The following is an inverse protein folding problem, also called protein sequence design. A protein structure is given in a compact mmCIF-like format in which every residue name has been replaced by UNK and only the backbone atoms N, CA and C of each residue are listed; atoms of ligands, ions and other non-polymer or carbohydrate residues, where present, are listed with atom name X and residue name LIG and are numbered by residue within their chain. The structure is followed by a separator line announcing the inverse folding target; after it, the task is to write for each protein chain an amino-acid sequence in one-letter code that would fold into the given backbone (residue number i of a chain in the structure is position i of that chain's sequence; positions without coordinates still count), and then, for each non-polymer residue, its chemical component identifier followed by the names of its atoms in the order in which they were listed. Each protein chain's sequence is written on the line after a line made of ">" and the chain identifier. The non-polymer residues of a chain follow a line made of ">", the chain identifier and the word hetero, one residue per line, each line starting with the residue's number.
data_IF_804869934037
#
_entry.id   IF_804869934037
#
_cell.length_a   1.000
_cell.length_b   1.000
_cell.length_c   1.000
_cell.angle_alpha   90.00
_cell.angle_beta   90.00
_cell.angle_gamma   90.00
#
_symmetry.space_group_name_H-M   'P 1'
#
loop_
_entity.id
_entity.type
_entity.pdbx_description
1 polymer ?
#
# COMPACT_ATOMS: atom_id res chain seq x y z
N UNK A 1 -37.13 20.48 28.22
CA UNK A 1 -36.48 21.02 26.78
C UNK A 1 -35.11 19.83 26.99
N UNK A 2 -35.42 18.38 26.12
CA UNK A 2 -34.52 17.09 26.51
C UNK A 2 -33.14 17.45 25.36
N UNK A 3 -32.21 18.08 25.91
CA UNK A 3 -30.91 17.91 24.81
C UNK A 3 -30.92 16.13 24.72
N UNK A 4 -30.62 16.87 23.27
CA UNK A 4 -30.62 15.13 22.39
C UNK A 4 -28.92 14.50 22.42
N UNK A 5 -29.11 13.74 23.23
CA UNK A 5 -27.79 12.53 23.45
C UNK A 5 -27.42 12.20 22.61
N UNK A 6 -28.02 12.36 21.22
CA UNK A 6 -27.73 12.21 19.91
C UNK A 6 -26.15 12.90 19.38
N UNK A 7 -26.30 14.01 19.71
CA UNK A 7 -25.57 15.19 19.42
C UNK A 7 -24.18 15.59 20.53
N UNK A 8 -24.01 14.58 21.30
CA UNK A 8 -22.64 13.55 21.97
C UNK A 8 -21.99 12.93 21.69
N UNK A 9 -22.61 12.18 20.87
CA UNK A 9 -22.43 10.37 20.40
C UNK A 9 -21.64 11.45 18.70
N UNK A 10 -22.02 11.65 18.37
CA UNK A 10 -21.31 11.88 16.94
C UNK A 10 -20.24 13.13 17.09
N UNK A 11 -20.38 13.65 17.88
CA UNK A 11 -18.87 14.61 18.46
C UNK A 11 -17.90 13.95 18.89
N UNK A 12 -17.83 12.60 19.80
CA UNK A 12 -17.27 11.41 19.84
C UNK A 12 -16.69 10.67 19.08
N UNK A 13 -17.29 10.10 17.90
CA UNK A 13 -17.01 9.18 16.60
C UNK A 13 -15.77 10.42 16.11
N UNK A 14 -16.31 11.56 15.53
CA UNK A 14 -15.78 12.06 14.80
C UNK A 14 -14.00 12.71 14.84
N UNK A 15 -13.74 12.45 16.85
CA UNK A 15 -12.41 12.40 17.11
C UNK A 15 -11.72 11.41 17.00
N UNK A 16 -12.91 10.36 17.33
CA UNK A 16 -12.18 9.16 17.34
C UNK A 16 -11.24 8.50 15.96
N UNK A 17 -11.80 8.67 14.61
CA UNK A 17 -11.75 8.74 13.61
C UNK A 17 -10.08 9.80 13.37
N UNK A 18 -10.20 10.42 13.65
CA UNK A 18 -8.61 11.35 13.33
C UNK A 18 -7.02 10.41 13.67
N UNK A 19 -7.75 10.15 15.15
CA UNK A 19 -6.23 8.85 15.68
C UNK A 19 -6.81 7.67 15.00
N UNK A 20 -5.89 7.56 13.84
CA UNK A 20 -5.55 6.90 13.30
C UNK A 20 -4.15 6.15 14.04
N UNK A 21 -4.14 5.13 15.00
CA UNK A 21 -3.34 4.56 15.42
C UNK A 21 -2.54 4.06 14.29
N UNK A 22 -1.64 4.71 13.57
CA UNK A 22 -0.20 4.69 12.65
C UNK A 22 0.70 4.70 14.05
N UNK A 23 1.00 4.30 15.12
CA UNK A 23 2.41 3.97 16.07
C UNK A 23 3.53 3.85 15.40
N UNK A 24 4.37 4.42 14.51
CA UNK A 24 5.96 4.32 14.26
C UNK A 24 7.26 4.04 15.09
N UNK A 25 6.64 3.69 16.51
CA UNK A 25 8.06 3.74 17.39
C UNK A 25 7.17 3.00 18.24
N UNK A 26 7.82 1.67 18.24
CA UNK A 26 7.37 0.10 19.42
C UNK A 26 7.88 -0.09 20.61
N UNK A 27 8.83 0.90 21.22
CA UNK A 27 9.34 1.15 22.07
C UNK A 27 9.69 2.83 22.84
N UNK A 28 9.79 2.79 24.21
CA UNK A 28 10.20 4.30 24.39
C UNK A 28 11.44 4.42 24.10
N UNK A 29 12.09 5.73 23.85
CA UNK A 29 13.01 6.02 23.15
C UNK A 29 14.23 5.82 24.83
N UNK A 30 15.43 5.65 24.39
CA UNK A 30 16.55 4.94 25.45
C UNK A 30 16.77 6.32 25.83
N UNK A 31 18.15 5.98 26.77
CA UNK A 31 18.54 6.88 27.65
C UNK A 31 19.80 7.74 26.80
N UNK A 32 19.81 7.46 25.39
CA UNK A 32 20.77 8.09 24.35
C UNK A 32 19.79 9.07 23.73
N UNK A 33 18.48 8.77 23.89
CA UNK A 33 17.69 9.98 23.12
C UNK A 33 17.00 9.45 21.94
N UNK A 34 17.92 8.50 21.46
CA UNK A 34 17.32 7.71 19.73
C UNK A 34 16.01 6.97 20.04
N UNK A 35 15.09 7.06 19.38
CA UNK A 35 13.99 6.71 19.15
C UNK A 35 14.15 4.92 18.92
N UNK A 36 12.99 4.40 18.99
CA UNK A 36 13.09 2.94 18.83
C UNK A 36 11.90 2.49 17.61
N UNK A 37 12.44 2.67 16.54
CA UNK A 37 11.09 2.38 15.32
C UNK A 37 10.72 1.45 15.19
N UNK A 38 9.32 0.93 15.15
CA UNK A 38 8.34 -0.67 14.89
C UNK A 38 9.12 -1.13 13.28
N UNK A 39 8.65 -2.27 13.27
CA UNK A 39 8.94 -2.57 11.47
C UNK A 39 8.64 -2.03 11.13
N UNK A 40 9.19 -2.21 9.45
CA UNK A 40 8.49 -1.23 8.50
C UNK A 40 8.78 0.31 8.28
N UNK A 41 9.66 0.26 9.54
CA UNK A 41 9.98 1.89 10.04
C UNK A 41 11.83 2.13 9.90
N UNK A 42 12.25 3.23 9.30
CA UNK A 42 14.08 3.18 9.76
C UNK A 42 13.82 4.50 10.50
N UNK A 43 15.07 4.84 10.71
CA UNK A 43 15.76 6.36 11.76
C UNK A 43 15.93 7.04 10.37
N UNK A 44 15.39 8.02 10.44
CA UNK A 44 16.50 9.04 9.54
C UNK A 44 16.33 10.33 10.23
N UNK A 45 17.63 11.05 10.67
CA UNK A 45 17.54 12.18 11.93
C UNK A 45 16.54 12.12 12.86
N UNK A 46 17.05 10.96 13.67
CA UNK A 46 16.22 10.85 14.92
C UNK A 46 14.46 10.81 14.97
N UNK A 47 14.14 10.52 13.68
CA UNK A 47 12.55 10.33 13.37
C UNK A 47 12.29 8.85 12.61
N UNK A 48 11.40 8.23 12.51
CA UNK A 48 10.76 7.34 12.33
C UNK A 48 9.99 7.34 11.52
N UNK A 49 10.75 6.73 10.03
CA UNK A 49 10.10 7.16 8.86
C UNK A 49 9.40 5.74 7.91
N UNK A 50 8.68 5.69 7.69
CA UNK A 50 7.93 4.45 7.12
C UNK A 50 8.47 4.03 5.11
N UNK A 51 8.50 2.67 5.55
CA UNK A 51 9.52 2.14 4.28
C UNK A 51 8.54 2.50 2.94
N UNK A 52 8.69 2.51 2.09
CA UNK A 52 7.98 2.41 0.66
C UNK A 52 7.30 1.39 0.59
N UNK A 53 5.97 1.67 0.12
CA UNK A 53 5.23 0.01 -0.19
C UNK A 53 6.08 -0.46 -1.06
N UNK A 54 5.54 -2.13 -0.42
CA UNK A 54 6.55 -3.29 -1.20
C UNK A 54 7.95 -3.39 -0.80
N UNK A 55 8.13 -2.33 0.15
CA UNK A 55 10.10 -2.67 1.11
C UNK A 55 9.25 -2.69 2.64
N UNK A 56 10.71 -3.39 3.01
CA UNK A 56 10.71 -3.56 4.43
C UNK A 56 12.40 -3.02 4.86
N UNK A 57 12.50 -2.60 6.08
CA UNK A 57 13.43 -2.57 6.64
C UNK A 57 14.59 -3.75 6.26
N UNK A 58 16.15 -3.53 6.00
CA UNK A 58 16.90 -4.54 6.21
C UNK A 58 17.56 -4.57 7.48
N UNK A 59 17.75 -5.44 8.27
CA UNK A 59 18.19 -5.84 9.74
C UNK A 59 19.74 -5.40 9.92
N UNK A 60 20.06 -5.01 8.86
CA UNK A 60 21.65 -4.68 8.95
C UNK A 60 21.81 -3.28 8.70
N UNK A 61 21.17 -2.66 7.48
CA UNK A 61 21.46 -1.50 7.31
C UNK A 61 20.51 -0.25 7.88
N UNK A 62 19.56 -0.54 8.24
CA UNK A 62 18.14 0.35 8.55
C UNK A 62 17.71 0.89 7.27
N UNK A 63 17.74 0.24 5.94
CA UNK A 63 17.62 0.66 4.51
C UNK A 63 16.19 -0.10 4.04
N UNK A 64 15.11 0.76 3.37
CA UNK A 64 14.04 0.14 3.08
C UNK A 64 14.41 -0.71 1.49
N UNK A 65 15.56 -1.48 1.40
CA UNK A 65 16.13 -1.94 0.46
C UNK A 65 14.96 -3.67 -0.28
N UNK A 66 14.92 -4.52 1.31
CA UNK A 66 14.60 -5.45 1.19
C UNK A 66 13.11 -5.55 0.58
N UNK A 67 12.67 -6.39 -0.68
CA UNK A 67 11.24 -5.89 -0.63
C UNK A 67 10.32 -7.32 0.14
N UNK A 68 8.87 -6.85 0.18
CA UNK A 68 8.22 -7.54 1.01
C UNK A 68 8.22 -9.58 0.97
N UNK A 69 8.47 -10.37 1.58
CA UNK A 69 8.62 -11.77 1.22
C UNK A 69 7.06 -12.45 1.09
N UNK A 70 6.77 -12.52 0.01
CA UNK A 70 5.58 -13.64 -0.36
C UNK A 70 5.11 -14.20 0.48
N UNK A 71 3.57 -14.30 0.94
CA UNK A 71 2.89 -13.80 0.09
C UNK A 71 2.25 -12.30 0.58
N UNK A 72 3.20 -12.02 1.23
CA UNK A 72 2.68 -10.28 1.47
C UNK A 72 3.61 -8.98 0.09
N UNK A 73 2.71 -7.93 0.03
CA UNK A 73 2.56 -6.88 -0.31
C UNK A 73 2.18 -5.53 -0.02
N UNK A 74 2.46 -4.81 -0.12
CA UNK A 74 1.65 -3.25 -0.24
C UNK A 74 2.21 -2.50 0.79
N UNK A 75 1.80 -1.40 1.35
CA UNK A 75 2.27 -0.38 2.40
C UNK A 75 2.41 -1.73 3.40
N UNK A 76 3.97 -1.31 4.11
CA UNK A 76 3.94 -2.14 5.38
C UNK A 76 3.88 -3.31 5.04
N UNK A 77 3.72 -4.30 3.93
CA UNK A 77 3.80 -5.94 3.73
C UNK A 77 2.26 -6.19 4.13
N UNK A 78 1.09 -5.56 4.37
CA UNK A 78 -0.05 -5.75 4.94
C UNK A 78 -0.69 -6.40 3.83
N UNK A 79 -0.62 -6.45 3.02
CA UNK A 79 -1.49 -7.18 1.79
C UNK A 79 -0.80 -8.22 1.77
N UNK A 80 -2.01 -9.32 1.04
CA UNK A 80 -1.66 -10.72 1.03
C UNK A 80 -2.18 -11.12 -0.38
N UNK A 81 -1.13 -11.24 -1.40
CA UNK A 81 -1.39 -11.79 -2.58
C UNK A 81 -2.10 -13.44 -2.53
N UNK A 82 -3.28 -13.65 -3.32
CA UNK A 82 -4.19 -14.48 -3.59
C UNK A 82 -3.69 -15.56 -5.38
N UNK A 83 -2.63 -15.31 -5.76
CA UNK A 83 -2.12 -15.63 -7.05
C UNK A 83 -1.07 -16.64 -6.81
N UNK A 84 -0.11 -17.18 -7.85
CA UNK A 84 1.27 -17.70 -7.87
C UNK A 84 2.22 -16.73 -7.43
N UNK A 85 3.41 -17.22 -7.02
CA UNK A 85 4.32 -16.49 -6.35
C UNK A 85 4.80 -15.76 -7.31
N UNK A 86 4.69 -16.02 -8.49
CA UNK A 86 5.60 -15.54 -9.85
C UNK A 86 4.77 -14.30 -10.32
N UNK A 87 3.95 -14.35 -9.87
CA UNK A 87 2.71 -13.21 -10.38
C UNK A 87 2.50 -12.22 -9.27
N UNK A 88 2.90 -12.47 -7.76
CA UNK A 88 2.61 -11.55 -6.85
C UNK A 88 4.03 -10.59 -7.13
N UNK A 89 3.36 -9.29 -7.18
CA UNK A 89 4.29 -8.43 -7.18
C UNK A 89 4.38 -7.60 -5.60
N UNK A 90 5.51 -7.58 -5.37
CA UNK A 90 6.07 -7.09 -3.95
C UNK A 90 5.39 -5.92 -3.46
N UNK A 91 5.26 -4.82 -4.26
CA UNK A 91 3.97 -3.38 -4.59
C UNK A 91 3.01 -2.83 -4.39
N UNK A 92 2.30 -3.97 -6.04
CA UNK A 92 1.21 -3.52 -6.01
C UNK A 92 -0.08 -5.59 -6.41
N UNK A 93 0.96 -6.45 -5.70
CA UNK A 93 0.19 -7.82 -5.56
C UNK A 93 -0.16 -8.55 -7.06
N UNK A 94 -1.46 -8.78 -7.05
CA UNK A 94 -1.63 -10.13 -7.97
C UNK A 94 -2.15 -9.10 -9.19
N UNK A 95 -1.60 -9.53 -10.54
CA UNK A 95 -1.90 -8.89 -11.68
C UNK A 95 -3.06 -9.05 -12.00
N UNK A 96 -3.99 -8.14 -12.05
CA UNK A 96 -5.62 -8.14 -12.23
C UNK A 96 -5.79 -8.74 -13.64
N UNK A 97 -5.28 -10.05 -14.21
CA UNK A 97 -6.29 -10.12 -14.95
C UNK A 97 -7.86 -9.99 -15.51
N UNK A 98 -8.25 -8.90 -16.01
CA UNK A 98 -9.47 -8.47 -16.46
C UNK A 98 -9.41 -9.53 -17.05
N UNK A 99 -10.07 -10.70 -16.71
CA UNK A 99 -10.76 -11.74 -17.19
C UNK A 99 -12.39 -11.22 -17.88
N UNK A 100 -12.26 -10.42 -18.74
CA UNK A 100 -13.90 -9.76 -19.22
C UNK A 100 -14.29 -10.94 -19.39
N UNK A 101 -15.10 -11.75 -18.20
CA UNK A 101 -16.31 -12.30 -18.69
C UNK A 101 -17.29 -11.26 -19.41
N UNK A 102 -17.26 -11.30 -20.63
CA UNK A 102 -18.37 -11.12 -21.86
C UNK A 102 -19.10 -11.48 -21.13
N UNK A 103 -19.79 -10.69 -20.36
CA UNK A 103 -21.56 -11.29 -19.85
C UNK A 103 -21.70 -11.27 -20.98
N UNK A 104 -22.17 -13.13 -22.20
CA UNK A 104 -22.95 -12.93 -22.91
C UNK A 104 -24.15 -13.01 -22.36
N UNK A 105 -24.79 -11.76 -21.45
CA UNK A 105 -26.21 -11.16 -22.06
C UNK A 105 -26.05 -11.11 -23.55
N UNK A 106 -26.48 -12.01 -24.02
CA UNK A 106 -27.32 -11.76 -25.96
C UNK A 106 -27.77 -10.42 -25.75
N UNK A 107 -27.33 -9.28 -26.56
CA UNK A 107 -28.00 -8.26 -27.36
C UNK A 107 -26.54 -7.54 -28.06
N UNK A 108 -27.52 -7.73 -29.12
CA UNK A 108 -26.76 -8.01 -30.47
C UNK A 108 -25.94 -6.73 -31.17
N UNK A 109 -25.26 -6.37 -31.52
CA UNK A 109 -24.48 -5.57 -32.41
C UNK A 109 -24.08 -4.16 -32.14
N UNK A 110 -22.82 -4.38 -32.50
CA UNK A 110 -22.19 -3.20 -33.86
C UNK A 110 -20.80 -2.86 -33.74
N UNK A 111 -19.86 -3.17 -34.94
CA UNK A 111 -18.25 -3.00 -34.64
C UNK A 111 -18.68 -1.31 -35.11
N UNK A 112 -17.30 -0.34 -34.42
CA UNK A 112 -16.66 0.68 -34.85
C UNK A 112 -15.13 0.34 -34.25
N UNK A 113 -14.24 0.70 -35.25
CA UNK A 113 -13.07 0.84 -34.81
C UNK A 113 -12.73 2.55 -34.54
N UNK A 114 -11.48 2.26 -33.76
CA UNK A 114 -11.36 3.65 -33.41
C UNK A 114 -9.43 3.36 -32.54
N UNK A 115 -8.82 4.18 -32.67
CA UNK A 115 -7.57 4.85 -33.02
C UNK A 115 -6.26 4.33 -31.16
N UNK A 116 -5.17 4.08 -31.78
CA UNK A 116 -4.14 4.70 -31.83
C UNK A 116 -3.78 5.17 -30.86
N UNK A 117 -3.11 4.68 -29.54
CA UNK A 117 -1.71 5.43 -29.57
C UNK A 117 -0.37 4.63 -29.54
N UNK A 118 0.40 4.85 -30.59
CA UNK A 118 1.36 4.20 -30.80
C UNK A 118 2.75 5.38 -30.63
N UNK A 119 3.95 5.04 -29.95
CA UNK A 119 4.88 5.61 -30.14
C UNK A 119 5.83 5.35 -28.53
N UNK A 120 6.85 5.07 -28.00
CA UNK A 120 8.11 5.51 -29.13
C UNK A 120 9.17 4.38 -29.41
N UNK A 121 9.26 4.62 -30.64
CA UNK A 121 10.97 4.31 -30.94
C UNK A 121 12.48 4.90 -31.04
N UNK A 122 13.24 4.07 -30.59
CA UNK A 122 14.90 4.45 -30.41
C UNK A 122 15.68 4.02 -29.79
N UNK A 123 16.88 3.10 -29.95
CA UNK A 123 17.90 3.46 -31.00
C UNK A 123 18.58 2.12 -31.75
N UNK A 124 19.03 1.83 -31.99
CA UNK A 124 19.84 0.56 -33.15
C UNK A 124 21.09 0.72 -32.96
N UNK A 125 22.02 -0.44 -32.55
CA UNK A 125 23.48 0.02 -32.56
C UNK A 125 24.18 -0.91 -34.09
N UNK A 126 24.74 -0.87 -34.72
CA UNK A 126 25.67 -0.64 -36.01
C UNK A 126 26.21 -2.16 -36.07
#
# INVERSE_FOLDING_TARGET
>A
MPATTDSLILLFLSTFFIVGNTQSTCRPTGSDGVPVCCPYYYIKDNICVGCQAGYRVLSDAYTCSEPCEFPRYGARCSERCDCAKEDCHHVHGCHIHVTTTQKTTSSKRTTILSFLQRKTTKAEVG
#
